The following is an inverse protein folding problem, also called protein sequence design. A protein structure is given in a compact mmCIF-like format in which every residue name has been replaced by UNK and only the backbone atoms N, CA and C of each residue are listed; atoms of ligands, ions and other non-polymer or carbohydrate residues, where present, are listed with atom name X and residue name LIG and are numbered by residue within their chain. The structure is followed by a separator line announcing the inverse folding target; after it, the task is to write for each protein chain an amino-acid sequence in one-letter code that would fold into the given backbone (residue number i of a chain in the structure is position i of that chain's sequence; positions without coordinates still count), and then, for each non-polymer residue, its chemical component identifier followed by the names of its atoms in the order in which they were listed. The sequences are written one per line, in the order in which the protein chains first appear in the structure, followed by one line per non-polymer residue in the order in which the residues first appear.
data_IF_719164966759
#
_entry.id   IF_719164966759
#
_cell.length_a   1.000
_cell.length_b   1.000
_cell.length_c   1.000
_cell.angle_alpha   90.00
_cell.angle_beta   90.00
_cell.angle_gamma   90.00
#
_symmetry.space_group_name_H-M   'P 1'
#
loop_
_entity.id
_entity.type
_entity.pdbx_description
1 polymer ?
#
# COMPACT_ATOMS: atom_id res chain seq x y z
N UNK A 1 14.50 2.79 -6.18
CA UNK A 1 14.47 4.00 -6.16
C UNK A 1 14.28 4.97 -4.54
N UNK A 2 13.58 4.23 -3.74
CA UNK A 2 13.70 4.54 -2.23
C UNK A 2 13.80 3.89 -1.64
N UNK A 3 15.13 3.14 -1.12
CA UNK A 3 15.44 2.66 -0.51
C UNK A 3 15.28 2.41 0.87
N UNK A 4 15.08 3.10 1.55
CA UNK A 4 14.41 3.44 3.22
C UNK A 4 13.05 2.97 3.22
N UNK A 5 12.39 3.53 2.23
CA UNK A 5 10.94 2.41 2.22
C UNK A 5 10.85 0.92 1.55
N UNK A 6 11.78 0.62 0.78
CA UNK A 6 12.06 -0.55 0.23
C UNK A 6 12.42 -1.40 1.68
N UNK A 7 13.26 -0.86 2.67
CA UNK A 7 13.63 -1.79 3.45
C UNK A 7 12.38 -1.89 4.70
N UNK A 8 11.54 -0.80 4.72
CA UNK A 8 10.54 -1.06 5.58
C UNK A 8 9.93 -1.98 5.97
N UNK A 9 9.44 -1.38 4.18
CA UNK A 9 8.18 -2.40 3.56
C UNK A 9 9.04 -4.38 3.90
N UNK A 10 10.16 -4.48 3.64
CA UNK A 10 10.63 -5.83 3.56
C UNK A 10 10.08 -6.39 5.28
N UNK A 11 10.55 -5.50 6.08
CA UNK A 11 10.43 -5.65 7.59
C UNK A 11 8.97 -5.88 8.08
N UNK A 12 7.55 -5.11 7.43
CA UNK A 12 6.21 -5.41 7.16
C UNK A 12 5.50 -6.59 6.79
N UNK A 13 6.46 -7.16 5.65
CA UNK A 13 6.38 -8.19 4.94
C UNK A 13 6.56 -9.21 5.79
N UNK A 14 7.95 -9.71 6.36
CA UNK A 14 8.42 -10.69 6.72
C UNK A 14 7.88 -10.70 8.62
N UNK A 15 7.16 -9.83 8.99
CA UNK A 15 6.44 -9.58 10.18
C UNK A 15 4.67 -9.71 10.11
N UNK A 16 4.42 -10.34 8.44
CA UNK A 16 2.80 -10.77 7.81
C UNK A 16 2.04 -9.53 8.35
N UNK A 17 2.63 -8.32 8.53
CA UNK A 17 1.28 -6.81 8.96
C UNK A 17 0.65 -6.71 7.71
N UNK A 18 0.37 -7.18 6.18
CA UNK A 18 -0.17 -6.82 5.66
C UNK A 18 -1.15 -8.04 5.76
N UNK A 19 -1.27 -9.40 5.98
CA UNK A 19 -2.40 -10.82 6.09
C UNK A 19 -3.50 -9.82 6.62
N UNK A 20 -4.12 -10.24 5.69
CA UNK A 20 -5.96 -9.82 6.06
C UNK A 20 -5.86 -7.96 5.92
N UNK A 21 -5.17 -7.38 5.25
CA UNK A 21 -5.21 -6.15 5.19
C UNK A 21 -5.83 -5.81 3.92
N UNK A 22 -7.09 -5.09 4.23
CA UNK A 22 -8.02 -4.48 3.73
C UNK A 22 -7.63 -3.43 2.59
N UNK A 23 -8.32 -3.26 1.55
CA UNK A 23 -7.96 -2.01 0.62
C UNK A 23 -9.24 -1.08 0.86
N UNK A 24 -8.74 -0.16 1.55
CA UNK A 24 -10.14 0.26 2.48
C UNK A 24 -10.48 2.01 1.81
N UNK A 25 -9.29 2.05 0.54
CA UNK A 25 -9.92 3.32 -0.03
C UNK A 25 -9.53 2.87 -1.46
N UNK A 26 -10.55 3.22 -3.01
CA UNK A 26 -10.16 2.58 -4.29
C UNK A 26 -10.87 3.68 -4.94
N UNK A 27 -10.05 4.90 -5.47
CA UNK A 27 -10.19 5.59 -6.31
C UNK A 27 -10.33 5.23 -7.64
N UNK A 28 -11.09 5.33 -8.66
CA UNK A 28 -11.19 5.38 -10.25
C UNK A 28 -10.11 6.05 -10.54
N UNK A 29 -9.42 5.37 -11.57
CA UNK A 29 -8.17 6.40 -12.62
C UNK A 29 -7.28 7.31 -11.12
N UNK A 30 -6.96 7.01 -10.29
CA UNK A 30 -5.78 7.58 -9.52
C UNK A 30 -5.20 6.66 -8.58
N UNK A 31 -6.10 5.76 -7.12
CA UNK A 31 -4.95 4.98 -6.33
C UNK A 31 -6.12 3.79 -5.92
N UNK A 32 -5.25 2.74 -5.47
CA UNK A 32 -6.16 1.66 -4.33
C UNK A 32 -4.94 1.92 -2.70
N UNK A 33 -5.79 2.26 -2.25
CA UNK A 33 -4.96 2.55 -0.65
C UNK A 33 -5.26 1.08 0.22
N UNK A 34 -4.16 0.98 1.18
CA UNK A 34 -4.02 -0.48 2.44
C UNK A 34 -3.02 0.12 3.22
N UNK A 35 -2.76 -1.03 3.98
CA UNK A 35 -1.49 -0.56 5.35
C UNK A 35 -2.15 -0.37 6.31
N UNK A 36 -3.36 -0.46 6.71
CA UNK A 36 -3.79 -0.60 8.18
C UNK A 36 -3.99 -1.87 8.49
N UNK A 37 -2.91 -2.33 9.38
CA UNK A 37 -3.44 -3.92 9.84
C UNK A 37 -5.05 -4.32 10.41
N UNK A 38 -4.86 -5.50 9.78
CA UNK A 38 -6.06 -6.32 10.06
C UNK A 38 -6.49 -6.30 11.71
N UNK A 39 -5.67 -6.56 12.12
CA UNK A 39 -5.89 -6.71 13.97
C UNK A 39 -5.22 -5.03 14.52
N UNK A 40 -5.97 -4.77 15.52
CA UNK A 40 -5.63 -3.61 15.70
C UNK A 40 -4.29 -3.40 16.76
N UNK A 41 -3.97 -4.42 17.48
CA UNK A 41 -2.81 -4.92 18.42
C UNK A 41 -1.44 -4.80 17.84
N UNK A 42 -1.63 -5.00 16.31
CA UNK A 42 -0.62 -4.94 15.08
C UNK A 42 -0.36 -4.01 14.94
N UNK A 43 -1.67 -3.34 14.21
CA UNK A 43 -1.66 -1.71 13.84
C UNK A 43 -0.99 -1.18 15.19
N UNK A 44 -0.92 -1.22 16.37
CA UNK A 44 -0.08 -0.34 17.31
C UNK A 44 1.02 -0.75 17.73
N UNK A 45 1.99 -1.53 17.38
CA UNK A 45 2.91 -2.20 16.86
C UNK A 45 3.75 -1.11 16.52
N UNK A 46 3.32 -1.01 15.05
CA UNK A 46 3.93 -0.54 14.03
C UNK A 46 3.48 1.02 13.66
N UNK A 47 2.46 1.57 14.34
CA UNK A 47 2.03 2.81 14.27
C UNK A 47 3.01 3.99 13.99
N UNK A 48 3.79 3.75 15.38
CA UNK A 48 5.18 4.93 15.68
C UNK A 48 6.73 4.80 14.99
N UNK A 49 6.36 3.70 13.95
CA UNK A 49 7.70 3.08 13.59
C UNK A 49 7.66 4.55 12.23
N UNK A 50 8.09 5.57 12.23
CA UNK A 50 8.05 6.71 11.49
C UNK A 50 8.67 6.73 10.40
N UNK A 51 9.08 6.80 9.31
CA UNK A 51 10.20 6.71 8.35
C UNK A 51 10.19 8.06 7.72
N UNK A 52 11.96 8.48 7.58
CA UNK A 52 12.57 9.51 6.58
C UNK A 52 11.67 9.24 5.56
N UNK A 53 11.62 10.45 4.70
CA UNK A 53 11.45 10.45 3.63
C UNK A 53 12.73 10.31 2.11
N UNK A 54 11.98 9.09 1.76
CA UNK A 54 13.12 8.94 -0.25
C UNK A 54 12.57 9.70 -0.68
N UNK A 55 14.00 10.35 -1.51
CA UNK A 55 13.32 11.12 -2.25
C UNK A 55 12.63 10.81 -4.21
N UNK A 56 11.69 12.09 -4.44
CA UNK A 56 11.12 11.30 -5.73
C UNK A 56 12.32 11.27 -6.43
N UNK A 57 12.71 10.16 -6.78
CA UNK A 57 13.43 10.00 -8.60
C UNK A 57 12.89 8.54 -9.34
N UNK A 58 11.73 8.60 -8.91
CA UNK A 58 10.46 8.17 -10.04
C UNK A 58 9.54 8.88 -10.04
N UNK A 59 8.42 8.29 -10.83
CA UNK A 59 7.17 9.00 -11.14
C UNK A 59 6.36 8.35 -10.54
N UNK A 60 4.90 8.28 -9.67
CA UNK A 60 3.82 7.76 -9.75
C UNK A 60 3.34 7.62 -10.86
N UNK A 61 3.44 6.79 -11.93
CA UNK A 61 2.83 6.50 -13.18
C UNK A 61 2.34 4.84 -12.76
N UNK A 62 1.07 4.32 -13.71
CA UNK A 62 0.23 3.14 -13.42
C UNK A 62 1.14 2.14 -12.61
N UNK A 63 0.83 1.25 -11.76
CA UNK A 63 1.74 0.03 -11.36
C UNK A 63 2.19 0.57 -10.17
N UNK A 64 2.78 1.93 -9.73
CA UNK A 64 3.88 2.17 -9.25
C UNK A 64 3.33 2.00 -7.61
N UNK A 65 4.19 1.87 -6.36
CA UNK A 65 3.44 1.68 -5.42
C UNK A 65 4.21 2.29 -4.75
N UNK A 66 3.53 3.20 -3.45
CA UNK A 66 4.16 4.35 -2.88
C UNK A 66 3.38 4.20 -1.25
N UNK A 67 4.63 4.83 -0.49
CA UNK A 67 4.00 5.13 0.92
C UNK A 67 2.83 6.37 0.71
N UNK A 68 2.00 6.35 1.71
CA UNK A 68 1.09 7.10 1.81
C UNK A 68 1.66 8.25 2.94
N UNK A 69 1.57 9.45 3.12
CA UNK A 69 1.42 10.54 3.79
C UNK A 69 0.92 11.46 3.81
N UNK A 70 0.99 12.16 5.42
CA UNK A 70 0.36 13.19 5.92
C UNK A 70 1.09 14.26 5.76
N UNK A 71 2.70 13.95 5.68
CA UNK A 71 3.56 15.83 5.12
C UNK A 71 4.88 14.91 5.44
N UNK A 72 5.66 15.75 5.43
CA UNK A 72 7.12 15.62 5.55
C UNK A 72 7.38 14.80 6.73
N UNK A 73 7.99 13.27 6.92
CA UNK A 73 8.27 12.18 7.55
C UNK A 73 7.56 12.00 8.46
N UNK A 74 6.44 11.47 8.09
CA UNK A 74 4.89 11.25 8.67
C UNK A 74 4.66 9.28 8.34
N UNK A 75 5.35 9.16 7.23
CA UNK A 75 5.36 7.86 6.56
C UNK A 75 5.37 6.56 7.53
N UNK A 76 4.42 5.45 7.64
CA UNK A 76 4.57 4.77 8.32
C UNK A 76 4.07 3.12 7.55
N UNK A 77 3.02 2.74 7.74
CA UNK A 77 2.72 1.55 7.30
C UNK A 77 1.31 1.24 6.10
N UNK A 78 1.04 2.90 6.25
CA UNK A 78 0.07 2.79 4.49
C UNK A 78 1.15 2.74 3.40
N UNK A 79 -0.14 1.98 2.24
CA UNK A 79 0.57 2.11 0.82
C UNK A 79 -0.51 2.63 -0.16
N UNK A 80 0.32 3.00 -1.11
CA UNK A 80 -1.14 2.62 -1.92
C UNK A 80 -0.57 2.60 -3.71
N UNK A 81 -1.04 1.79 -4.22
CA UNK A 81 -0.53 1.40 -5.54
C UNK A 81 -1.03 2.22 -6.53
N UNK A 82 -0.49 2.75 -7.29
CA UNK A 82 -1.21 4.06 -8.37
C UNK A 82 -1.95 2.95 -9.72
N UNK A 83 -3.45 3.60 -9.59
CA UNK A 83 -3.84 2.98 -11.01
C UNK A 83 -4.35 4.30 -12.01
N UNK A 84 -4.00 5.37 -12.12
CA UNK A 84 -4.05 6.71 -12.88
C UNK A 84 -3.49 5.90 -14.08
N UNK A 85 -3.89 6.29 -15.49
CA UNK A 85 -4.06 6.37 -16.41
C UNK A 85 -3.11 7.49 -18.02
N UNK A 86 -1.84 8.16 -16.80
CA UNK A 86 -1.66 9.05 -17.55
C UNK A 86 -0.54 8.60 -17.80
N UNK A 87 -0.34 8.51 -19.10
CA UNK A 87 1.25 8.25 -19.79
C UNK A 87 2.43 8.77 -18.91
N UNK A 88 2.27 9.95 -18.58
CA UNK A 88 3.23 10.63 -17.80
C UNK A 88 3.15 10.60 -16.26
N UNK A 89 2.16 9.86 -15.92
CA UNK A 89 2.15 9.48 -14.58
C UNK A 89 1.73 10.87 -13.40
N UNK A 90 1.49 10.65 -12.23
CA UNK A 90 0.62 11.49 -11.38
C UNK A 90 1.87 12.63 -10.77
N UNK A 91 2.41 13.60 -11.61
CA UNK A 91 2.85 14.21 -11.24
C UNK A 91 2.60 15.82 -10.15
N UNK A 92 1.44 15.91 -9.68
CA UNK A 92 1.10 16.02 -8.75
C UNK A 92 1.38 15.82 -7.33
N UNK A 93 1.38 14.67 -7.30
CA UNK A 93 2.21 13.36 -6.10
C UNK A 93 3.76 13.34 -6.17
N UNK A 94 4.21 13.59 -7.46
CA UNK A 94 5.91 13.56 -7.74
C UNK A 94 6.24 14.80 -6.51
N UNK A 95 5.56 16.20 -6.79
CA UNK A 95 5.97 17.57 -6.36
C UNK A 95 5.18 17.14 -4.98
N UNK A 96 4.60 17.08 -4.39
CA UNK A 96 3.95 16.65 -3.27
C UNK A 96 5.33 15.60 -2.47
N UNK A 97 6.18 14.84 -2.80
CA UNK A 97 7.04 13.96 -1.85
C UNK A 97 6.95 12.29 -2.14
N UNK A 98 5.56 12.04 -2.84
CA UNK A 98 5.25 10.85 -2.96
C UNK A 98 6.10 9.62 -3.83
N UNK A 99 7.27 9.43 -3.28
CA UNK A 99 8.15 8.77 -3.70
C UNK A 99 7.99 7.27 -3.97
N UNK A 100 7.92 6.92 -5.22
CA UNK A 100 7.14 5.02 -5.25
C UNK A 100 8.54 4.60 -5.05
N UNK A 101 8.36 3.46 -4.35
CA UNK A 101 9.48 2.56 -4.12
C UNK A 101 9.45 0.77 -4.94
N UNK A 102 7.93 0.67 -5.39
CA UNK A 102 7.77 -0.37 -5.93
C UNK A 102 7.10 -0.54 -7.55
N UNK A 103 7.05 -1.49 -7.92
CA UNK A 103 5.63 -1.52 -9.00
C UNK A 103 5.46 -3.13 -9.42
N UNK A 104 3.86 -3.16 -9.87
CA UNK A 104 3.53 -4.19 -10.19
C UNK A 104 4.22 -4.79 -11.38
N UNK A 105 4.94 -5.56 -11.65
CA UNK A 105 5.38 -6.35 -12.54
C UNK A 105 4.56 -7.19 -13.39
N UNK A 106 3.27 -8.43 -12.43
CA UNK A 106 2.53 -9.06 -13.02
C UNK A 106 0.92 -8.75 -12.38
N UNK A 107 -0.35 -9.10 -13.05
CA UNK A 107 -1.33 -9.10 -12.06
C UNK A 107 -2.03 -7.96 -11.85
N UNK A 108 -1.69 -6.56 -12.60
CA UNK A 108 -2.27 -5.37 -12.72
C UNK A 108 -3.62 -5.10 -13.01
N UNK A 109 -3.96 -6.66 -13.74
CA UNK A 109 -5.31 -6.66 -14.16
C UNK A 109 -6.41 -7.01 -13.16
N UNK A 110 -5.95 -7.49 -12.00
CA UNK A 110 -6.22 -8.11 -10.39
C UNK A 110 -6.13 -6.73 -9.62
N UNK A 111 -5.37 -5.83 -9.77
CA UNK A 111 -5.13 -4.59 -9.15
C UNK A 111 -6.56 -3.69 -9.60
N UNK A 112 -6.86 -3.75 -10.80
CA UNK A 112 -8.12 -2.93 -11.52
C UNK A 112 -9.33 -3.49 -11.07
N UNK A 113 -9.46 -4.82 -10.67
CA UNK A 113 -10.98 -5.26 -10.33
C UNK A 113 -10.88 -5.23 -8.57
N UNK A 114 -9.98 -4.69 -8.23
CA UNK A 114 -10.32 -4.36 -6.39
C UNK A 114 -11.43 -3.62 -6.70
N UNK A 115 -12.07 -4.30 -5.28
CA UNK A 115 -13.43 -3.53 -5.23
C UNK A 115 -14.12 -2.01 -4.87
N UNK A 116 -14.38 -1.24 -5.63
CA UNK A 116 -14.50 0.25 -5.76
C UNK A 116 -15.34 0.86 -5.24
N UNK A 117 -16.46 -0.19 -4.92
CA UNK A 117 -17.81 0.48 -4.26
C UNK A 117 -18.12 1.43 -3.16
N UNK A 118 -16.96 1.17 -2.63
CA UNK A 118 -17.27 2.13 -1.16
C UNK A 118 -16.39 3.35 -1.07
N UNK A 119 -15.21 3.46 -2.35
CA UNK A 119 -14.58 4.81 -2.37
C UNK A 119 -13.70 5.45 -1.39
N UNK A 120 -14.17 6.38 -0.67
CA UNK A 120 -13.02 6.93 0.44
C UNK A 120 -14.23 6.63 2.01
N UNK A 121 -15.49 5.93 1.54
CA UNK A 121 -16.46 5.75 3.10
C UNK A 121 -15.58 5.39 4.10
N UNK A 122 -15.01 3.78 4.25
CA UNK A 122 -14.28 3.20 5.19
C UNK A 122 -13.17 4.66 6.05
N UNK A 123 -13.64 4.62 7.18
CA UNK A 123 -12.82 5.87 8.11
C UNK A 123 -11.64 5.01 8.80
N UNK A 124 -10.62 5.47 8.88
CA UNK A 124 -8.94 5.45 8.45
C UNK A 124 -8.74 4.84 10.05
N UNK A 125 -9.67 6.22 10.82
CA UNK A 125 -9.56 6.17 12.51
C UNK A 125 -10.46 4.96 13.17
N UNK A 126 -11.34 4.71 12.69
CA UNK A 126 -12.60 3.35 12.91
C UNK A 126 -11.48 2.12 12.66
N UNK A 127 -10.67 1.99 11.39
CA UNK A 127 -9.88 0.73 11.18
C UNK A 127 -9.21 0.93 11.89
N UNK A 128 -8.12 1.82 12.32
CA UNK A 128 -6.96 2.08 13.42
C UNK A 128 -7.26 0.89 14.88
N UNK A 129 -8.65 1.16 15.60
CA UNK A 129 -9.32 1.15 16.56
C UNK A 129 -10.05 -0.31 16.74
N UNK A 130 -10.67 -0.59 15.36
CA UNK A 130 -11.57 -1.95 15.64
C UNK A 130 -11.08 -3.13 14.14
N UNK A 131 -9.93 -2.37 13.68
CA UNK A 131 -9.40 -2.92 12.29
C UNK A 131 -10.39 -4.02 11.27
N UNK A 132 -10.44 -5.12 11.25
CA UNK A 132 -11.26 -5.91 10.33
C UNK A 132 -12.78 -6.18 10.89
N UNK A 133 -12.72 -6.47 12.15
CA UNK A 133 -14.49 -6.17 12.74
C UNK A 133 -15.24 -5.22 12.07
N UNK A 134 -14.85 -4.11 11.80
CA UNK A 134 -15.34 -2.85 11.67
C UNK A 134 -15.89 -2.89 9.99
N UNK A 135 -14.45 -3.30 9.65
CA UNK A 135 -14.72 -3.16 7.82
C UNK A 135 -15.86 -4.31 7.38
N UNK A 136 -15.51 -5.46 8.24
CA UNK A 136 -16.47 -6.80 8.11
C UNK A 136 -17.65 -6.60 8.42
N UNK A 137 -17.92 -5.75 9.44
CA UNK A 137 -19.15 -5.51 9.31
C UNK A 137 -19.84 -4.25 8.59
N UNK A 138 -19.71 -3.07 8.53
CA UNK A 138 -19.90 -2.25 7.26
C UNK A 138 -19.47 -1.98 6.07
N UNK A 139 -18.37 -3.08 5.83
CA UNK A 139 -18.00 -2.91 4.00
C UNK A 139 -17.27 -4.49 4.28
N UNK A 140 -18.65 -5.28 4.08
CA UNK A 140 -18.43 -6.91 3.49
C UNK A 140 -17.73 -7.52 2.48
N UNK A 141 -17.86 -6.38 1.69
CA UNK A 141 -17.30 -6.66 0.13
C UNK A 141 -15.77 -5.88 -0.08
N UNK A 142 -15.25 -5.51 0.97
CA UNK A 142 -13.78 -4.90 0.71
C UNK A 142 -13.18 -6.47 0.21
N UNK A 143 -11.82 -6.06 -0.99
CA UNK A 143 -11.21 -6.59 -1.54
C UNK A 143 -10.31 -6.82 -0.12
N UNK A 144 -9.18 -7.73 -0.21
CA UNK A 144 -8.35 -7.67 0.70
C UNK A 144 -6.86 -9.22 0.57
N UNK A 145 -5.87 -8.56 1.33
CA UNK A 145 -5.04 -9.43 1.31
C UNK A 145 -4.62 -10.72 1.91
N UNK A 146 -4.90 -11.78 1.48
CA UNK A 146 -4.87 -13.28 1.94
C UNK A 146 -3.62 -12.80 2.78
N UNK A 147 -2.30 -13.25 1.91
CA UNK A 147 -0.60 -12.98 2.45
C UNK A 147 0.11 -12.54 1.71
N UNK A 148 0.99 -11.84 1.76
CA UNK A 148 2.57 -11.40 0.98
C UNK A 148 3.35 -12.28 1.21
N UNK A 149 4.07 -12.62 0.30
CA UNK A 149 5.59 -14.24 0.17
C UNK A 149 6.01 -13.19 -0.80
N UNK A 150 7.83 -13.32 -0.45
CA UNK A 150 9.05 -13.46 -0.88
C UNK A 150 9.21 -14.41 -2.13
N UNK A 151 8.98 -14.16 -3.52
CA UNK A 151 9.65 -15.01 -4.65
C UNK A 151 11.07 -15.10 -4.35
N UNK A 152 11.94 -15.84 -3.92
CA UNK A 152 13.08 -16.33 -4.36
C UNK A 152 13.69 -16.91 -5.53
N UNK A 153 13.34 -15.92 -6.53
CA UNK A 153 14.11 -17.02 -7.79
C UNK A 153 15.44 -17.57 -7.48
N UNK A 154 14.93 -19.44 -7.55
CA UNK A 154 16.33 -19.97 -7.63
C UNK A 154 17.54 -19.77 -8.12
N UNK A 155 19.19 -19.63 -8.13
CA UNK A 155 19.39 -19.70 -9.45
C UNK A 155 19.45 -20.89 -10.40
N UNK A 156 18.96 -20.38 -11.54
CA UNK A 156 19.35 -21.40 -12.67
C UNK A 156 20.03 -21.66 -12.86
N UNK A 157 20.46 -23.03 -12.61
CA UNK A 157 21.12 -24.04 -12.48
C UNK A 157 22.31 -24.03 -13.45
N UNK A 158 23.68 -23.46 -13.27
CA UNK A 158 24.74 -23.80 -14.13
C UNK A 158 24.65 -24.96 -14.78
N UNK A 159 24.43 -25.26 -15.93
CA UNK A 159 24.43 -26.43 -16.64
C UNK A 159 25.43 -26.65 -17.09
#
# INVERSE_FOLDING_TARGET
WAPIGTEHFHKLVAAKFYDQCRFFRVLDNFMVQFGIAADPSVQQTWKHEILNDDPVLETNRRGTMTYATSGKNTRTTQLFINTNKKAEGNKFLDKQGFAPFAQVLEGMEFVDQINKEYGEKPVQGKIVRKGNEYLAEDFPRLSYIVSIREIVEQPKGMR
#
